data_IF_482116876168
#
_entry.id   IF_482116876168
#
_cell.length_a   1.000
_cell.length_b   1.000
_cell.length_c   1.000
_cell.angle_alpha   90.00
_cell.angle_beta   90.00
_cell.angle_gamma   90.00
#
_symmetry.space_group_name_H-M   'P 1'
#
loop_
_entity.id
_entity.type
_entity.pdbx_description
1 polymer ?
#
# COMPACT_ATOMS: atom_id res chain seq x y z
N UNK A 1 50.58 -20.20 59.54
CA UNK A 1 51.01 -20.45 57.88
C UNK A 1 49.94 -21.04 57.76
N UNK A 2 48.80 -19.95 57.87
CA UNK A 2 47.74 -20.15 56.68
C UNK A 2 46.77 -19.33 57.05
N UNK A 3 47.06 -17.92 56.52
CA UNK A 3 46.37 -16.98 56.09
C UNK A 3 46.49 -15.83 55.12
N UNK A 4 47.40 -16.59 53.97
CA UNK A 4 47.65 -15.36 52.73
C UNK A 4 46.94 -16.00 51.63
N UNK A 5 46.27 -17.03 51.70
CA UNK A 5 45.59 -17.80 49.87
C UNK A 5 44.48 -17.28 49.97
N UNK A 6 43.25 -16.48 50.65
CA UNK A 6 42.21 -16.43 50.73
C UNK A 6 42.60 -15.08 49.91
N UNK A 7 43.34 -14.21 49.66
CA UNK A 7 42.80 -12.85 49.43
C UNK A 7 42.89 -12.89 47.34
N UNK A 8 44.05 -13.55 47.25
CA UNK A 8 44.14 -13.44 45.74
C UNK A 8 42.86 -14.22 44.75
N UNK A 9 42.01 -14.94 45.44
CA UNK A 9 40.52 -15.48 44.45
C UNK A 9 39.86 -14.32 44.34
N UNK A 10 39.41 -13.03 44.92
CA UNK A 10 38.15 -12.23 45.06
C UNK A 10 38.34 -10.56 44.15
N UNK A 11 39.58 -10.60 43.66
CA UNK A 11 39.95 -9.94 42.50
C UNK A 11 39.57 -10.21 41.12
N UNK A 12 40.08 -11.67 41.01
CA UNK A 12 39.78 -12.31 39.42
C UNK A 12 38.21 -12.24 39.62
N UNK A 13 37.33 -12.46 40.04
CA UNK A 13 35.90 -12.73 40.01
C UNK A 13 35.36 -10.95 39.87
N UNK A 14 36.15 -10.24 39.67
CA UNK A 14 35.60 -8.79 39.51
C UNK A 14 35.71 -8.49 38.44
N UNK A 15 36.59 -9.18 37.66
CA UNK A 15 37.31 -8.52 36.13
C UNK A 15 36.66 -9.53 35.10
N UNK A 16 36.18 -10.37 35.63
CA UNK A 16 35.66 -11.04 34.42
C UNK A 16 34.28 -11.02 34.33
N UNK A 17 33.14 -10.28 35.75
CA UNK A 17 31.72 -9.76 35.29
C UNK A 17 31.70 -8.06 34.38
N UNK A 18 32.87 -7.59 34.84
CA UNK A 18 32.86 -6.79 33.69
C UNK A 18 33.19 -6.00 32.56
N UNK A 19 33.67 -7.58 31.98
CA UNK A 19 33.72 -7.58 30.52
C UNK A 19 32.72 -8.05 29.39
N UNK A 20 31.46 -9.04 30.41
CA UNK A 20 30.55 -9.66 30.14
C UNK A 20 29.14 -8.51 29.80
N UNK A 21 29.12 -7.56 30.76
CA UNK A 21 28.63 -6.54 30.80
C UNK A 21 28.68 -5.32 29.15
N UNK A 22 29.95 -5.00 28.96
CA UNK A 22 30.10 -4.38 27.69
C UNK A 22 30.02 -5.09 26.56
N UNK A 23 29.75 -6.25 26.39
CA UNK A 23 29.42 -6.83 25.13
C UNK A 23 28.33 -6.74 24.55
N UNK A 24 27.25 -6.97 25.92
CA UNK A 24 25.91 -6.85 25.56
C UNK A 24 25.25 -5.43 25.04
N UNK A 25 25.64 -4.88 25.23
CA UNK A 25 25.60 -3.02 24.66
C UNK A 25 25.47 -2.84 23.23
N UNK A 26 26.23 -3.37 22.40
CA UNK A 26 26.91 -3.50 21.25
C UNK A 26 25.37 -3.86 20.34
N UNK A 27 24.29 -5.14 20.64
CA UNK A 27 23.45 -5.42 19.72
C UNK A 27 21.90 -4.91 19.93
N UNK A 28 22.20 -3.52 20.22
CA UNK A 28 20.63 -2.77 20.21
C UNK A 28 20.74 -2.31 18.63
N UNK A 29 20.74 -3.77 17.87
CA UNK A 29 20.67 -3.64 16.24
C UNK A 29 20.48 -2.61 15.34
N UNK A 30 20.20 -2.25 14.64
CA UNK A 30 20.34 -1.66 13.73
C UNK A 30 18.29 -1.53 13.53
N UNK A 31 17.32 -1.11 14.90
CA UNK A 31 15.76 -1.07 14.21
C UNK A 31 15.68 -0.54 12.64
N UNK A 32 14.85 -1.13 12.14
CA UNK A 32 14.48 -0.27 10.89
C UNK A 32 13.83 0.84 11.64
N UNK A 33 14.96 1.59 11.29
CA UNK A 33 14.78 2.98 11.21
C UNK A 33 13.52 3.46 10.04
N UNK A 34 12.39 3.66 10.88
CA UNK A 34 10.80 4.12 10.48
C UNK A 34 11.66 5.28 9.57
N UNK A 35 11.62 4.77 8.04
CA UNK A 35 12.75 6.02 7.11
C UNK A 35 10.80 6.49 5.96
N UNK A 36 9.95 6.06 6.58
CA UNK A 36 8.35 6.72 6.01
C UNK A 36 8.90 8.09 6.45
N UNK A 37 8.56 8.14 7.55
CA UNK A 37 8.96 10.06 7.64
C UNK A 37 9.90 10.83 7.61
N UNK A 38 10.94 9.86 6.75
CA UNK A 38 12.35 10.88 6.53
C UNK A 38 12.63 10.56 5.24
N UNK A 39 12.00 10.21 4.54
CA UNK A 39 11.70 10.48 2.98
C UNK A 39 12.03 11.91 2.94
N UNK A 40 12.79 12.25 1.35
CA UNK A 40 13.37 13.38 1.23
C UNK A 40 12.03 13.84 -0.01
N UNK A 41 11.20 12.84 -0.41
CA UNK A 41 10.08 12.61 -1.33
C UNK A 41 8.63 12.06 -0.90
N UNK A 42 7.89 12.37 -1.73
CA UNK A 42 6.45 12.14 -1.31
C UNK A 42 5.84 11.65 -2.75
N UNK A 43 4.82 11.10 -2.27
CA UNK A 43 3.68 11.53 -3.82
C UNK A 43 2.23 12.24 -3.68
N UNK A 44 2.17 12.73 -4.99
CA UNK A 44 1.22 13.36 -5.30
C UNK A 44 -0.14 12.69 -6.14
N UNK A 45 -0.88 12.70 -6.11
CA UNK A 45 -2.08 12.19 -6.58
C UNK A 45 -2.42 13.17 -7.72
N UNK A 46 -1.97 12.78 -8.99
CA UNK A 46 -2.68 14.06 -10.08
C UNK A 46 -3.86 13.49 -10.53
N UNK A 47 -4.53 12.75 -10.48
CA UNK A 47 -6.14 12.11 -11.17
C UNK A 47 -5.81 10.66 -10.13
N UNK A 48 -7.11 10.68 -10.12
CA UNK A 48 -7.81 9.49 -9.57
C UNK A 48 -8.94 9.16 -10.40
N UNK A 49 -9.19 7.70 -10.93
CA UNK A 49 -10.09 7.21 -12.48
C UNK A 49 -10.80 6.04 -11.99
N UNK A 50 -12.00 6.16 -12.52
CA UNK A 50 -12.47 4.62 -12.61
C UNK A 50 -12.82 4.17 -13.74
N UNK A 51 -12.71 2.96 -14.59
CA UNK A 51 -13.74 2.39 -15.23
C UNK A 51 -14.18 1.08 -14.99
N UNK A 52 -15.71 0.78 -15.79
CA UNK A 52 -16.46 -0.05 -15.49
C UNK A 52 -15.69 -1.17 -16.09
N UNK A 53 -15.87 -2.72 -15.47
CA UNK A 53 -14.98 -3.72 -15.76
C UNK A 53 -15.27 -3.75 -17.45
N UNK A 54 -16.89 -3.81 -17.49
CA UNK A 54 -17.53 -4.12 -19.30
C UNK A 54 -16.59 -3.16 -20.13
N UNK A 55 -16.07 -2.12 -19.97
CA UNK A 55 -15.39 -1.11 -20.62
C UNK A 55 -13.79 -0.71 -19.80
N UNK A 56 -13.37 -1.60 -19.55
CA UNK A 56 -12.27 -1.34 -18.93
C UNK A 56 -11.08 -0.49 -19.17
N UNK A 57 -10.78 0.32 -20.26
CA UNK A 57 -10.11 1.22 -21.31
C UNK A 57 -10.69 2.71 -21.02
N UNK A 58 -12.58 2.35 -20.24
CA UNK A 58 -13.02 4.51 -20.27
C UNK A 58 -12.74 4.95 -19.14
N UNK A 59 -11.28 5.25 -18.45
CA UNK A 59 -11.20 5.72 -17.36
C UNK A 59 -12.09 7.36 -17.21
N UNK A 60 -12.57 7.35 -16.31
CA UNK A 60 -13.45 8.47 -15.47
C UNK A 60 -13.47 9.44 -14.10
N UNK A 61 -13.25 10.18 -13.72
CA UNK A 61 -13.73 10.81 -12.38
C UNK A 61 -14.90 9.80 -11.69
N UNK A 62 -16.15 9.25 -12.34
CA UNK A 62 -17.14 8.86 -11.89
C UNK A 62 -17.20 7.28 -12.47
N UNK A 63 -17.53 6.29 -11.46
CA UNK A 63 -17.78 4.86 -11.85
C UNK A 63 -19.23 4.82 -12.32
N UNK A 64 -19.52 4.53 -13.45
CA UNK A 64 -21.04 4.19 -13.68
C UNK A 64 -20.65 2.58 -14.13
N UNK A 65 -21.05 1.40 -13.41
CA UNK A 65 -20.53 0.30 -13.41
C UNK A 65 -22.05 -0.57 -13.02
N UNK A 66 -22.21 -1.62 -13.63
CA UNK A 66 -23.44 -2.88 -13.65
C UNK A 66 -22.88 -4.12 -12.52
N UNK A 67 -24.05 -4.40 -11.62
CA UNK A 67 -23.79 -5.43 -10.72
C UNK A 67 -23.10 -6.53 -11.79
N UNK A 68 -24.26 -7.10 -13.01
CA UNK A 68 -24.23 -8.37 -14.00
C UNK A 68 -24.34 -7.41 -14.83
N UNK A 69 -23.22 -7.44 -16.22
CA UNK A 69 -23.21 -7.31 -17.31
C UNK A 69 -23.42 -8.71 -18.47
N UNK A 70 -24.65 -8.38 -19.62
CA UNK A 70 -25.05 -9.51 -19.92
C UNK A 70 -23.97 -9.32 -21.60
N UNK A 71 -23.15 -10.48 -21.17
CA UNK A 71 -21.99 -10.39 -22.63
C UNK A 71 -22.60 -11.50 -23.87
N UNK A 72 -22.26 -11.22 -25.35
CA UNK A 72 -22.89 -11.58 -26.28
C UNK A 72 -21.82 -12.87 -26.50
N UNK A 73 -22.10 -14.25 -25.97
CA UNK A 73 -21.56 -14.89 -26.24
C UNK A 73 -21.78 -16.08 -27.56
N UNK A 74 -20.91 -16.55 -28.26
CA UNK A 74 -21.57 -17.59 -29.41
C UNK A 74 -21.23 -19.38 -29.48
N UNK A 75 -22.51 -20.01 -29.04
CA UNK A 75 -22.34 -21.53 -28.97
C UNK A 75 -22.83 -22.01 -30.13
N UNK A 76 -22.04 -22.22 -30.98
CA UNK A 76 -22.07 -22.90 -31.99
C UNK A 76 -22.40 -22.04 -33.16
N UNK A 77 -23.79 -21.77 -34.05
CA UNK A 77 -24.16 -20.82 -34.90
C UNK A 77 -25.00 -19.62 -34.30
N UNK A 78 -25.23 -19.88 -32.65
CA UNK A 78 -26.19 -18.76 -31.75
C UNK A 78 -25.57 -18.02 -31.02
N UNK A 79 -26.06 -16.51 -30.85
CA UNK A 79 -25.39 -15.86 -30.06
C UNK A 79 -26.49 -15.79 -28.77
N UNK A 80 -26.09 -16.33 -27.97
CA UNK A 80 -26.88 -16.24 -26.52
C UNK A 80 -26.18 -15.15 -25.49
N UNK A 81 -27.21 -14.93 -24.66
CA UNK A 81 -26.68 -13.36 -23.91
C UNK A 81 -26.20 -14.40 -22.21
N UNK A 82 -24.94 -14.49 -21.87
CA UNK A 82 -24.46 -14.81 -20.90
C UNK A 82 -23.98 -13.77 -19.98
N UNK A 83 -24.75 -13.71 -18.50
CA UNK A 83 -24.59 -12.99 -17.38
C UNK A 83 -23.24 -13.10 -16.97
N UNK A 84 -22.40 -12.13 -16.58
CA UNK A 84 -21.02 -11.70 -16.53
C UNK A 84 -21.16 -10.80 -15.29
N UNK A 85 -19.95 -11.03 -14.13
CA UNK A 85 -19.40 -10.21 -13.20
C UNK A 85 -18.01 -9.87 -13.96
N UNK A 86 -18.08 -8.23 -13.81
CA UNK A 86 -16.56 -7.84 -14.22
C UNK A 86 -16.14 -6.91 -12.82
N UNK A 87 -14.49 -7.69 -12.33
CA UNK A 87 -14.22 -6.42 -11.43
C UNK A 87 -13.38 -5.02 -12.25
N UNK A 88 -14.28 -4.37 -11.58
CA UNK A 88 -13.90 -2.47 -11.77
C UNK A 88 -12.46 -1.72 -11.70
N UNK A 89 -11.97 -1.76 -12.50
CA UNK A 89 -10.74 -1.48 -12.46
C UNK A 89 -10.41 0.21 -12.01
N UNK A 90 -9.41 0.63 -10.75
CA UNK A 90 -8.87 2.12 -10.51
C UNK A 90 -8.08 2.24 -11.17
N UNK A 91 -7.58 3.50 -11.57
CA UNK A 91 -5.82 4.11 -12.28
C UNK A 91 -5.76 5.43 -11.60
N UNK A 92 -5.01 5.58 -10.98
CA UNK A 92 -3.98 6.59 -10.26
C UNK A 92 -3.06 6.92 -10.89
N UNK A 93 -2.72 8.28 -11.27
CA UNK A 93 -1.60 8.56 -11.75
C UNK A 93 -0.92 9.48 -10.82
N UNK A 94 0.41 9.51 -10.04
CA UNK A 94 1.24 9.65 -9.48
C UNK A 94 2.19 11.00 -10.02
N UNK A 95 2.60 11.53 -8.82
CA UNK A 95 3.53 12.60 -9.31
C UNK A 95 4.54 12.63 -8.39
N UNK A 96 6.10 12.78 -8.53
CA UNK A 96 6.63 12.54 -7.23
C UNK A 96 7.19 14.43 -6.72
N UNK A 97 6.87 14.43 -5.71
CA UNK A 97 7.35 15.66 -5.50
C UNK A 97 8.65 15.79 -3.67
N UNK A 98 9.24 16.49 -3.87
CA UNK A 98 10.07 16.70 -2.77
C UNK A 98 9.89 17.84 -1.36
N UNK A 99 10.21 16.85 -0.37
CA UNK A 99 9.57 17.81 0.96
C UNK A 99 10.56 19.31 1.04
N UNK A 100 11.69 19.38 0.67
CA UNK A 100 12.65 20.69 0.49
C UNK A 100 12.77 20.41 -0.40
N UNK A 101 11.59 22.26 -0.79
CA UNK A 101 12.67 22.97 -2.43
C UNK A 101 13.86 23.36 -2.60
N UNK A 102 14.55 23.44 -1.51
CA UNK A 102 16.05 23.53 -1.30
C UNK A 102 15.93 25.14 -0.69
N UNK A 103 17.19 25.61 -0.58
CA UNK A 103 17.55 27.23 0.13
C UNK A 103 17.08 28.38 -0.56
N UNK A 104 16.31 28.61 -1.85
CA UNK A 104 15.98 29.58 -2.84
C UNK A 104 16.73 29.68 -3.59
N UNK A 105 18.04 28.81 -3.76
CA UNK A 105 19.16 29.08 -4.92
C UNK A 105 19.12 28.29 -6.23
N UNK A 106 18.43 26.88 -5.78
CA UNK A 106 18.23 25.87 -6.92
C UNK A 106 16.90 25.17 -6.30
N UNK A 107 15.63 25.10 -7.32
CA UNK A 107 14.57 24.57 -7.00
C UNK A 107 15.45 22.96 -7.54
N UNK A 108 15.28 22.36 -6.04
CA UNK A 108 15.71 20.41 -5.97
C UNK A 108 14.95 19.96 -7.10
N UNK A 109 14.67 19.21 -8.04
CA UNK A 109 14.44 18.66 -8.84
C UNK A 109 14.39 17.08 -8.50
N UNK A 110 13.24 16.05 -8.69
CA UNK A 110 13.39 14.73 -8.51
C UNK A 110 14.31 13.90 -8.98
N UNK A 111 15.64 12.92 -8.65
CA UNK A 111 16.20 12.55 -9.89
C UNK A 111 15.54 10.82 -9.54
N UNK A 112 15.92 9.96 -10.01
CA UNK A 112 16.44 8.81 -10.41
C UNK A 112 16.39 8.00 -8.98
N UNK A 113 17.03 8.61 -8.29
CA UNK A 113 17.50 8.32 -6.80
C UNK A 113 16.17 8.14 -5.88
N UNK A 114 15.69 9.25 -5.61
CA UNK A 114 14.39 9.67 -5.28
C UNK A 114 12.80 8.79 -5.43
N UNK A 115 13.02 7.60 -6.53
CA UNK A 115 12.14 7.01 -6.73
C UNK A 115 11.32 6.00 -5.36
N UNK A 116 10.09 6.08 -5.52
CA UNK A 116 8.98 5.61 -4.60
C UNK A 116 8.15 3.97 -4.84
N UNK A 117 8.42 2.83 -4.05
CA UNK A 117 7.45 1.71 -4.93
C UNK A 117 6.57 2.13 -3.59
N UNK A 118 5.30 1.72 -4.55
CA UNK A 118 4.14 1.58 -3.96
C UNK A 118 3.99 0.02 -4.13
N UNK A 119 3.70 -0.73 -2.99
CA UNK A 119 3.41 -2.14 -2.94
C UNK A 119 1.64 -2.62 -2.09
N UNK A 120 1.02 -1.45 -1.52
CA UNK A 120 -0.14 -1.61 -1.47
C UNK A 120 -1.10 -0.25 -1.49
N UNK A 121 -2.58 -0.74 -1.66
CA UNK A 121 -3.59 -0.10 -1.65
C UNK A 121 -4.76 -0.55 -0.47
N UNK A 122 -5.63 0.10 -0.43
CA UNK A 122 -6.70 -0.13 0.39
C UNK A 122 -7.54 0.50 -0.15
N UNK A 123 -8.89 -0.23 -0.40
CA UNK A 123 -9.89 0.29 -0.51
C UNK A 123 -11.40 0.49 0.63
N UNK A 124 -11.76 1.52 1.33
CA UNK A 124 -12.42 1.95 1.76
C UNK A 124 -14.23 2.68 1.36
N UNK A 125 -15.12 1.92 1.34
CA UNK A 125 -16.56 2.22 0.47
C UNK A 125 -16.94 3.22 1.77
N UNK A 126 -17.37 4.59 1.04
CA UNK A 126 -18.39 5.13 2.01
C UNK A 126 -19.74 6.08 1.25
N UNK A 127 -21.14 5.92 1.95
CA UNK A 127 -21.81 6.71 1.28
C UNK A 127 -21.85 8.20 1.92
N UNK A 128 -22.32 8.81 0.99
CA UNK A 128 -22.49 10.27 1.26
C UNK A 128 -24.02 10.31 2.09
N UNK A 129 -24.66 9.43 2.65
CA UNK A 129 -25.51 10.03 3.43
C UNK A 129 -25.13 9.49 4.79
N UNK A 130 -24.00 9.12 5.21
CA UNK A 130 -23.10 8.97 6.03
C UNK A 130 -23.48 6.89 7.24
N UNK A 131 -24.40 6.28 5.99
CA UNK A 131 -25.17 4.95 6.18
C UNK A 131 -23.38 4.41 6.09
N UNK A 132 -22.92 3.82 6.78
CA UNK A 132 -21.66 3.23 6.28
C UNK A 132 -21.39 1.57 6.91
N UNK A 133 -22.35 1.11 7.57
CA UNK A 133 -22.19 -0.81 8.03
C UNK A 133 -21.76 -1.87 6.82
N UNK A 134 -20.56 -1.92 7.24
CA UNK A 134 -19.86 -2.89 5.85
C UNK A 134 -20.70 -4.50 6.17
N UNK A 135 -21.38 -4.44 4.87
CA UNK A 135 -21.84 -5.76 4.14
C UNK A 135 -23.70 -5.52 4.15
N UNK A 136 -23.95 -4.32 4.64
CA UNK A 136 -25.17 -3.98 5.09
C UNK A 136 -25.60 -2.44 4.09
N UNK A 137 -25.13 -1.43 4.36
CA UNK A 137 -24.78 -0.33 3.49
C UNK A 137 -23.75 0.48 2.47
N UNK A 138 -22.48 -0.28 2.91
CA UNK A 138 -21.45 -0.61 1.79
C UNK A 138 -20.97 -1.72 2.17
N UNK A 139 -19.67 -2.37 0.88
CA UNK A 139 -19.48 -2.98 0.53
C UNK A 139 -18.65 -3.40 1.34
N UNK A 140 -17.86 -4.63 2.45
CA UNK A 140 -16.49 -4.59 3.07
C UNK A 140 -15.57 -3.94 2.43
N UNK A 141 -14.43 -3.04 3.39
CA UNK A 141 -12.82 -2.86 2.68
C UNK A 141 -12.29 -4.10 2.43
N UNK A 142 -11.49 -3.87 1.54
CA UNK A 142 -9.94 -4.77 1.55
C UNK A 142 -8.96 -3.77 1.29
N UNK A 143 -7.95 -5.12 1.29
CA UNK A 143 -6.51 -4.91 0.91
C UNK A 143 -6.14 -5.50 -0.25
N UNK A 144 -5.18 -4.84 -1.44
CA UNK A 144 -4.71 -5.04 -2.40
C UNK A 144 -3.55 -5.29 -2.57
N UNK A 145 -3.00 -5.78 -3.58
CA UNK A 145 -1.17 -5.52 -3.86
C UNK A 145 -1.49 -5.15 -5.00
N UNK A 146 -0.74 -3.20 -5.47
CA UNK A 146 -0.18 -2.87 -6.41
C UNK A 146 0.96 -3.07 -6.40
N UNK A 147 2.15 -3.45 -7.36
CA UNK A 147 3.62 -3.13 -7.46
C UNK A 147 3.95 -2.23 -8.65
N UNK A 148 4.49 -0.78 -8.37
CA UNK A 148 5.22 -0.23 -9.43
C UNK A 148 5.81 0.97 -8.69
N UNK A 149 6.91 1.82 -9.38
CA UNK A 149 8.04 2.06 -8.81
C UNK A 149 7.99 3.32 -9.29
N UNK A 150 7.54 4.40 -8.84
CA UNK A 150 7.27 5.95 -9.14
C UNK A 150 8.49 6.84 -9.32
N UNK A 151 9.03 7.14 -10.87
CA UNK A 151 10.13 7.86 -10.86
C UNK A 151 10.05 9.30 -10.42
N UNK A 152 10.86 9.77 -11.03
CA UNK A 152 10.67 11.89 -11.13
C UNK A 152 9.73 11.89 -12.64
N UNK A 153 9.71 11.72 -13.24
CA UNK A 153 8.25 11.39 -13.98
C UNK A 153 7.18 11.52 -13.68
N UNK A 154 6.90 10.41 -12.76
CA UNK A 154 5.69 10.36 -11.90
C UNK A 154 5.27 8.74 -12.56
N UNK A 155 4.01 7.80 -12.53
CA UNK A 155 3.41 6.96 -13.11
C UNK A 155 1.76 6.91 -12.52
N UNK A 156 1.86 5.68 -13.53
CA UNK A 156 0.50 5.09 -13.49
C UNK A 156 0.29 3.81 -13.08
N UNK A 157 -0.57 3.82 -12.18
CA UNK A 157 -0.93 2.39 -11.29
C UNK A 157 -2.14 2.22 -11.94
N UNK A 158 -2.66 0.85 -11.91
CA UNK A 158 -3.74 0.39 -12.00
C UNK A 158 -4.45 -0.57 -11.08
N UNK A 159 -4.98 -0.22 -10.28
CA UNK A 159 -5.72 -1.65 -8.94
C UNK A 159 -6.94 -2.24 -9.42
N UNK A 160 -7.84 -3.05 -8.69
CA UNK A 160 -8.73 -3.29 -8.10
C UNK A 160 -9.59 -2.19 -7.80
N UNK A 161 -10.81 -1.92 -7.95
CA UNK A 161 -11.32 -0.66 -7.25
C UNK A 161 -12.50 -1.79 -6.65
N UNK A 162 -13.48 -2.28 -7.24
CA UNK A 162 -14.62 -2.83 -6.96
C UNK A 162 -14.53 -4.18 -7.47
N UNK A 163 -14.10 -4.95 -6.46
CA UNK A 163 -14.12 -6.53 -6.77
C UNK A 163 -15.53 -6.71 -7.26
N UNK A 164 -15.43 -8.27 -8.01
CA UNK A 164 -16.10 -9.18 -8.75
C UNK A 164 -16.88 -9.67 -7.24
N UNK A 165 -16.65 -10.59 -6.32
CA UNK A 165 -16.91 -10.85 -5.91
C UNK A 165 -17.78 -9.93 -4.52
N UNK A 166 -17.25 -8.64 -4.16
CA UNK A 166 -18.10 -7.49 -4.04
C UNK A 166 -19.50 -7.33 -4.47
N UNK A 167 -19.49 -7.65 -5.86
CA UNK A 167 -20.75 -7.30 -6.79
C UNK A 167 -21.24 -8.59 -6.86
N UNK A 168 -21.47 -9.92 -6.01
CA UNK A 168 -21.96 -10.99 -5.70
C UNK A 168 -22.26 -10.58 -4.71
N UNK A 169 -22.04 -10.01 -3.43
CA UNK A 169 -22.71 -10.12 -1.96
C UNK A 169 -23.48 -8.76 -1.91
N UNK A 170 -23.71 -8.52 -0.56
CA UNK A 170 -24.26 -7.36 -0.08
C UNK A 170 -23.48 -6.48 0.48
N UNK A 171 -24.04 -5.19 0.08
CA UNK A 171 -25.08 -4.76 -0.64
C UNK A 171 -25.47 -4.83 -1.95
N UNK A 172 -24.33 -5.03 -2.90
CA UNK A 172 -23.81 -4.29 -4.07
C UNK A 172 -25.14 -5.80 -5.13
N UNK A 173 -25.52 -6.69 -4.63
CA UNK A 173 -25.80 -8.37 -5.46
C UNK A 173 -27.47 -7.29 -4.97
N UNK A 174 -28.08 -6.61 -4.51
CA UNK A 174 -29.57 -6.01 -4.06
C UNK A 174 -30.04 -4.94 -5.26
N UNK A 175 -29.00 -4.16 -5.72
CA UNK A 175 -28.99 -3.72 -6.69
C UNK A 175 -29.42 -3.91 -7.83
#
# INVERSE_FOLDING_TARGET
MLASWLRETRAWRWATAGVIVMASVGAVGCGQQNTEGRSPSYLLIETLQAASGASPSSFGGTLDSDVVTNVRVTIGDQEVLSPTVYEDPGQVKLKMALKDAGNGMAVAAPTAVNSVTVTRYHVDFKRSDGRNTPGVDVPYSFDGSATGTIGPDGGVLTFALVRAQAKLEAPLKAL
#
